data_IF_206205089134
#
_entry.id   IF_206205089134
#
_cell.length_a   1.000
_cell.length_b   1.000
_cell.length_c   1.000
_cell.angle_alpha   90.00
_cell.angle_beta   90.00
_cell.angle_gamma   90.00
#
_symmetry.space_group_name_H-M   'P 1'
#
loop_
_entity.id
_entity.type
_entity.pdbx_description
1 polymer ?
#
# COMPACT_ATOMS: atom_id res chain seq x y z
N UNK A 1 4.59 -18.47 -0.52
CA UNK A 1 5.77 -19.08 -0.09
C UNK A 1 7.22 -18.32 -0.83
N UNK A 2 8.35 -18.06 0.15
CA UNK A 2 9.00 -17.78 -0.16
C UNK A 2 10.36 -18.46 -0.67
N UNK A 3 11.49 -17.72 -1.12
CA UNK A 3 12.31 -18.35 -1.57
C UNK A 3 13.15 -19.36 -1.53
N UNK A 4 13.21 -20.18 -0.25
CA UNK A 4 13.65 -21.30 0.89
C UNK A 4 12.66 -22.43 0.37
N UNK A 5 11.48 -22.51 -0.51
CA UNK A 5 10.87 -23.82 -0.90
C UNK A 5 10.85 -23.94 -2.34
N UNK A 6 12.64 -23.64 -2.74
CA UNK A 6 12.72 -23.93 -4.06
C UNK A 6 12.60 -25.54 -4.45
N UNK A 7 11.64 -25.86 -5.30
CA UNK A 7 11.30 -27.13 -4.90
C UNK A 7 10.22 -27.25 -4.96
N UNK A 8 8.92 -26.88 -4.25
CA UNK A 8 7.64 -26.84 -3.48
C UNK A 8 6.77 -25.79 -3.84
N UNK A 9 7.68 -24.88 -4.51
CA UNK A 9 7.13 -23.14 -4.52
C UNK A 9 6.21 -24.08 -6.39
N UNK A 10 5.13 -23.04 -6.68
CA UNK A 10 4.44 -23.46 -7.90
C UNK A 10 4.74 -22.29 -8.96
N UNK A 11 6.24 -21.47 -8.78
CA UNK A 11 6.11 -20.93 -9.66
C UNK A 11 6.99 -21.09 -11.34
N UNK A 12 6.42 -20.80 -12.32
CA UNK A 12 6.75 -20.99 -13.54
C UNK A 12 7.87 -20.06 -13.71
N UNK A 13 9.00 -21.04 -14.88
CA UNK A 13 9.19 -20.05 -15.48
C UNK A 13 8.51 -19.46 -17.15
N UNK A 14 8.92 -18.18 -16.97
CA UNK A 14 8.50 -17.64 -18.10
C UNK A 14 8.14 -15.90 -17.66
N UNK A 15 7.92 -14.97 -18.62
CA UNK A 15 7.37 -13.85 -18.63
C UNK A 15 8.66 -12.73 -17.88
N UNK A 16 9.39 -13.28 -17.41
CA UNK A 16 10.42 -12.81 -16.88
C UNK A 16 11.74 -11.75 -17.39
N UNK A 17 11.59 -12.18 -18.78
CA UNK A 17 12.59 -11.30 -19.73
C UNK A 17 12.56 -10.25 -19.79
N UNK A 18 11.46 -9.56 -20.11
CA UNK A 18 11.28 -7.93 -19.86
C UNK A 18 11.68 -7.27 -18.83
N UNK A 19 11.03 -8.30 -17.85
CA UNK A 19 11.51 -7.86 -16.13
C UNK A 19 13.52 -7.60 -16.02
N UNK A 20 13.73 -8.72 -16.42
CA UNK A 20 15.18 -8.97 -16.04
C UNK A 20 16.10 -7.72 -17.30
N UNK A 21 15.68 -7.37 -18.33
CA UNK A 21 16.57 -6.31 -19.52
C UNK A 21 15.90 -4.83 -18.60
N UNK A 22 14.84 -4.49 -18.09
CA UNK A 22 14.51 -3.14 -16.75
C UNK A 22 15.30 -3.24 -16.43
N UNK A 23 15.72 -4.37 -15.46
CA UNK A 23 16.34 -4.13 -14.06
C UNK A 23 17.92 -4.48 -14.30
N UNK A 24 18.28 -4.60 -15.78
CA UNK A 24 19.69 -4.93 -15.46
C UNK A 24 20.03 -6.26 -15.11
N UNK A 25 19.30 -6.84 -14.78
CA UNK A 25 20.24 -8.26 -14.26
C UNK A 25 19.74 -9.66 -15.44
N UNK A 26 20.76 -10.78 -15.18
CA UNK A 26 20.09 -11.92 -15.88
C UNK A 26 18.69 -12.78 -14.92
N UNK A 27 18.09 -14.07 -15.83
CA UNK A 27 17.16 -14.46 -14.99
C UNK A 27 17.45 -14.91 -13.88
N UNK A 28 18.90 -15.65 -13.62
CA UNK A 28 19.30 -15.57 -12.24
C UNK A 28 18.89 -14.91 -11.09
N UNK A 29 19.73 -13.99 -11.31
CA UNK A 29 19.67 -13.05 -10.38
C UNK A 29 18.35 -12.35 -10.25
N UNK A 30 17.65 -12.26 -11.06
CA UNK A 30 16.18 -11.77 -11.09
C UNK A 30 15.75 -13.02 -9.98
N UNK A 31 15.35 -13.41 -10.42
CA UNK A 31 15.14 -14.81 -9.89
C UNK A 31 14.69 -14.73 -8.23
N UNK A 32 16.34 -14.15 -7.56
CA UNK A 32 16.64 -14.12 -6.62
C UNK A 32 16.16 -13.06 -5.81
N UNK A 33 15.98 -12.32 -6.61
CA UNK A 33 15.52 -10.58 -5.63
C UNK A 33 14.12 -9.98 -6.25
N UNK A 34 13.33 -10.66 -7.22
CA UNK A 34 12.15 -10.81 -7.41
C UNK A 34 10.75 -11.73 -5.96
N UNK A 35 11.27 -11.40 -5.28
CA UNK A 35 10.19 -11.81 -3.96
C UNK A 35 9.71 -10.67 -3.47
N UNK A 36 8.42 -10.87 -2.64
CA UNK A 36 7.83 -9.99 -1.78
C UNK A 36 8.49 -9.52 -0.78
N UNK A 37 8.89 -8.62 -0.74
CA UNK A 37 9.36 -7.81 0.81
C UNK A 37 8.20 -7.58 1.62
N UNK A 38 7.80 -7.83 2.81
CA UNK A 38 8.87 -7.96 3.59
C UNK A 38 9.12 -9.76 4.03
N UNK A 39 7.98 -10.48 3.04
CA UNK A 39 8.23 -11.76 3.55
C UNK A 39 9.08 -13.00 2.40
N UNK A 40 10.35 -12.32 2.17
CA UNK A 40 11.44 -12.35 1.68
C UNK A 40 12.20 -10.75 2.01
N UNK A 41 12.70 -10.56 2.97
CA UNK A 41 13.76 -9.60 3.84
C UNK A 41 15.02 -9.21 2.38
N UNK A 42 15.19 -9.77 1.49
CA UNK A 42 16.35 -9.17 0.62
C UNK A 42 15.62 -8.95 -0.80
N UNK A 43 14.19 -9.22 -0.91
CA UNK A 43 12.82 -9.23 -2.09
C UNK A 43 12.56 -7.89 -1.92
N UNK A 44 13.07 -7.38 -3.92
CA UNK A 44 12.54 -6.14 -4.12
C UNK A 44 11.48 -5.66 -4.60
N UNK A 45 10.18 -6.56 -4.44
CA UNK A 45 9.13 -6.44 -5.04
C UNK A 45 8.09 -6.17 -3.55
N UNK A 46 7.52 -5.21 -3.73
CA UNK A 46 6.29 -4.77 -3.15
C UNK A 46 4.89 -4.83 -3.41
N UNK A 47 4.37 -5.52 -2.35
CA UNK A 47 2.70 -6.03 -2.95
C UNK A 47 2.22 -4.68 -2.05
N UNK A 48 1.26 -4.58 -2.92
CA UNK A 48 0.46 -3.80 -2.20
C UNK A 48 -0.95 -4.10 -2.77
N UNK A 49 -1.75 -4.04 -1.62
CA UNK A 49 -3.83 -4.30 -1.72
C UNK A 49 -4.39 -2.87 -2.05
N UNK A 50 -5.36 -3.10 -2.40
CA UNK A 50 -6.50 -1.60 -2.38
C UNK A 50 -7.80 -2.60 -1.78
N UNK A 51 -8.09 -2.12 -0.69
CA UNK A 51 -9.82 -2.47 0.32
C UNK A 51 -10.50 -1.36 0.01
N UNK A 52 -10.92 -1.65 -0.68
CA UNK A 52 -12.01 -0.60 -1.75
C UNK A 52 -13.81 -1.18 -1.65
N UNK A 53 -13.75 -1.98 -1.25
CA UNK A 53 -15.42 -2.70 -1.06
C UNK A 53 -15.81 -3.60 0.04
N UNK A 54 -17.22 -3.54 0.49
CA UNK A 54 -17.80 -4.01 1.89
C UNK A 54 -17.27 -5.61 1.92
N UNK A 55 -17.21 -5.85 0.79
CA UNK A 55 -16.70 -7.51 0.82
C UNK A 55 -15.14 -7.56 1.32
N UNK A 56 -13.92 -6.71 0.21
CA UNK A 56 -13.07 -6.95 1.15
C UNK A 56 -13.09 -5.95 2.49
N UNK A 57 -13.98 -5.32 3.19
CA UNK A 57 -13.65 -4.58 4.39
C UNK A 57 -14.51 -5.75 5.27
N UNK A 58 -15.35 -6.41 5.24
CA UNK A 58 -15.92 -7.94 5.59
C UNK A 58 -14.84 -9.19 6.13
N UNK A 59 -13.47 -8.99 5.66
CA UNK A 59 -12.65 -9.88 5.63
C UNK A 59 -11.50 -9.31 6.08
N UNK A 60 -11.55 -8.00 6.32
CA UNK A 60 -10.22 -7.07 6.22
C UNK A 60 -8.86 -7.58 7.30
N UNK A 61 -9.28 -8.45 8.24
CA UNK A 61 -8.28 -8.93 8.84
C UNK A 61 -8.02 -10.54 8.65
N UNK A 62 -8.72 -11.10 8.06
CA UNK A 62 -7.91 -11.77 7.24
C UNK A 62 -7.25 -12.21 5.82
N UNK A 63 -7.39 -11.02 5.38
CA UNK A 63 -6.74 -10.13 4.32
C UNK A 63 -5.25 -9.86 4.74
N UNK A 64 -5.56 -9.06 6.07
CA UNK A 64 -4.16 -8.28 6.54
C UNK A 64 -3.37 -9.37 7.27
N UNK A 65 -3.73 -10.52 7.84
CA UNK A 65 -3.54 -11.67 8.10
C UNK A 65 -2.45 -12.05 6.80
N UNK A 66 -2.71 -12.19 5.71
CA UNK A 66 -1.67 -12.66 4.68
C UNK A 66 -0.37 -12.33 4.98
N UNK A 67 0.62 -13.49 4.33
CA UNK A 67 1.95 -12.63 4.76
C UNK A 67 2.53 -12.30 3.47
N UNK A 68 3.21 -11.11 3.39
CA UNK A 68 4.01 -10.89 2.43
C UNK A 68 3.11 -9.48 1.92
N UNK A 69 2.40 -9.11 2.19
CA UNK A 69 1.55 -7.95 2.14
C UNK A 69 2.60 -6.89 2.54
N UNK A 70 2.94 -5.21 1.83
CA UNK A 70 3.73 -4.42 2.52
C UNK A 70 2.78 -3.44 3.13
N UNK A 71 1.77 -2.82 2.25
CA UNK A 71 0.67 -1.54 2.50
C UNK A 71 -0.45 -2.06 1.57
N UNK A 72 -1.73 -1.69 2.14
CA UNK A 72 -2.93 -1.36 1.71
C UNK A 72 -3.22 0.08 1.59
N UNK A 73 -3.97 0.24 0.77
CA UNK A 73 -4.83 1.53 0.36
C UNK A 73 -6.24 1.09 0.54
N UNK A 74 -6.91 2.33 1.20
CA UNK A 74 -7.89 2.73 1.50
C UNK A 74 -8.38 3.32 0.12
N UNK A 75 -9.58 3.39 -0.48
CA UNK A 75 -9.61 3.78 -2.28
C UNK A 75 -11.54 4.62 -1.45
N UNK A 76 -11.16 5.98 -1.51
CA UNK A 76 -12.87 6.41 -0.70
C UNK A 76 -13.83 6.33 -2.07
N UNK A 77 -12.90 6.73 -3.23
CA UNK A 77 -14.15 6.60 -4.45
C UNK A 77 -14.61 5.10 -4.93
N UNK A 78 -13.57 4.25 -4.61
CA UNK A 78 -14.36 3.15 -4.61
C UNK A 78 -15.30 2.18 -3.81
N UNK A 79 -14.88 2.55 -2.45
CA UNK A 79 -15.74 2.37 -1.32
C UNK A 79 -16.87 3.02 -1.57
N UNK A 80 -17.04 4.17 -1.02
CA UNK A 80 -18.73 5.07 -1.82
C UNK A 80 -18.87 4.66 -2.76
N UNK A 81 -18.70 4.13 -3.86
CA UNK A 81 -19.76 3.37 -4.77
C UNK A 81 -20.13 2.17 -4.26
N UNK A 82 -19.30 1.48 -3.30
CA UNK A 82 -19.37 0.02 -2.71
C UNK A 82 -21.22 0.12 -1.52
N UNK A 83 -20.79 1.19 -1.19
CA UNK A 83 -21.87 1.41 0.06
C UNK A 83 -22.80 2.40 -0.91
N UNK A 84 -22.81 2.42 -2.22
CA UNK A 84 -24.26 3.31 -3.03
C UNK A 84 -24.56 4.59 -2.51
N UNK A 85 -23.02 5.10 -2.34
CA UNK A 85 -22.54 6.54 -2.01
C UNK A 85 -21.86 6.85 -2.73
N UNK A 86 -21.94 7.35 -4.17
CA UNK A 86 -21.25 7.73 -5.28
C UNK A 86 -20.32 9.26 -4.79
N UNK A 87 -21.02 10.13 -4.54
CA UNK A 87 -20.66 11.44 -3.51
C UNK A 87 -19.74 11.02 -2.71
N UNK A 88 -19.94 10.16 -1.76
CA UNK A 88 -18.64 10.07 -0.70
C UNK A 88 -17.09 9.66 -1.38
N UNK A 89 -16.84 10.48 -2.54
CA UNK A 89 -15.49 10.67 -2.58
C UNK A 89 -14.27 11.39 -1.70
N UNK A 90 -14.83 12.28 -2.04
CA UNK A 90 -14.22 13.12 -1.00
C UNK A 90 -14.38 13.96 0.49
N UNK A 91 -13.60 14.31 0.93
CA UNK A 91 -14.21 14.87 2.11
C UNK A 91 -15.39 15.91 2.31
N UNK A 92 -16.23 16.27 3.29
CA UNK A 92 -16.41 15.30 4.55
C UNK A 92 -17.11 13.80 4.51
N UNK A 93 -16.43 13.49 4.40
CA UNK A 93 -16.84 11.57 4.33
C UNK A 93 -18.21 11.26 5.49
N UNK A 94 -18.88 10.41 5.15
CA UNK A 94 -19.83 9.69 6.17
C UNK A 94 -19.31 9.11 7.09
N UNK A 95 -20.12 8.84 8.15
CA UNK A 95 -19.66 8.22 8.84
C UNK A 95 -19.32 6.52 8.80
N UNK A 96 -19.65 5.99 8.31
CA UNK A 96 -19.70 4.53 7.56
C UNK A 96 -18.64 4.42 6.42
N UNK A 97 -18.02 5.73 6.01
CA UNK A 97 -16.64 5.75 5.74
C UNK A 97 -15.76 5.86 6.19
N UNK A 98 -15.69 6.58 7.58
CA UNK A 98 -14.32 6.72 8.33
C UNK A 98 -14.80 5.53 9.22
N UNK A 99 -15.57 4.98 9.39
CA UNK A 99 -15.64 3.71 10.02
C UNK A 99 -14.84 2.60 9.07
N UNK A 100 -15.16 2.45 8.23
CA UNK A 100 -14.55 1.66 7.03
C UNK A 100 -12.92 1.82 7.22
N UNK A 101 -12.88 3.04 6.58
CA UNK A 101 -11.14 3.66 6.87
C UNK A 101 -10.22 2.94 8.13
N UNK A 102 -11.37 3.34 9.48
CA UNK A 102 -10.66 3.01 10.42
C UNK A 102 -10.28 1.44 10.91
N UNK A 103 -11.36 0.82 10.12
CA UNK A 103 -11.21 -0.35 10.81
C UNK A 103 -10.38 -1.03 9.81
N UNK A 104 -10.07 -1.00 8.28
CA UNK A 104 -9.05 -1.12 7.92
C UNK A 104 -7.66 -0.81 8.35
N UNK A 105 -7.51 0.36 8.70
CA UNK A 105 -6.60 0.48 9.24
C UNK A 105 -6.65 -0.07 10.50
N UNK A 106 -7.02 -0.34 11.32
CA UNK A 106 -6.78 -1.23 12.51
C UNK A 106 -5.97 -2.60 12.50
N UNK A 107 -6.99 -3.39 11.60
CA UNK A 107 -6.28 -4.53 10.65
C UNK A 107 -4.99 -4.41 10.39
N UNK A 108 -4.24 -3.14 9.65
CA UNK A 108 -3.09 -3.27 9.00
C UNK A 108 -2.04 -3.03 10.38
N UNK A 109 -2.16 -1.94 10.84
CA UNK A 109 -1.66 -1.55 11.60
C UNK A 109 -1.79 -2.99 12.65
N UNK A 110 -2.30 -4.03 13.18
CA UNK A 110 -2.18 -5.13 13.97
C UNK A 110 -1.31 -5.78 13.39
N UNK A 111 -0.97 -6.35 12.20
CA UNK A 111 -0.39 -6.82 11.20
C UNK A 111 0.94 -6.80 10.47
N UNK A 112 1.64 -5.02 11.21
CA UNK A 112 2.02 -4.19 10.84
C UNK A 112 2.52 -3.83 9.50
N UNK A 113 1.47 -3.81 8.41
CA UNK A 113 1.21 -3.52 6.93
C UNK A 113 1.14 -1.96 6.99
N UNK A 114 1.66 -1.39 6.12
CA UNK A 114 1.34 0.22 5.90
C UNK A 114 0.25 0.70 5.58
N UNK A 115 -0.31 1.27 6.43
CA UNK A 115 -1.97 2.04 5.74
C UNK A 115 -1.46 3.17 4.97
N UNK A 116 -2.05 3.03 3.68
CA UNK A 116 -2.02 3.86 2.40
C UNK A 116 -3.08 4.59 2.18
N UNK A 117 -3.67 5.91 2.16
CA UNK A 117 -5.13 6.32 1.64
C UNK A 117 -4.44 7.36 0.28
N UNK A 118 -5.34 7.20 -0.67
CA UNK A 118 -5.34 8.44 -1.34
C UNK A 118 -6.37 9.36 -1.65
N UNK A 119 -6.78 9.92 -0.17
CA UNK A 119 -7.66 11.01 0.69
C UNK A 119 -7.06 11.89 -0.08
N UNK A 120 -8.02 13.29 -0.76
CA UNK A 120 -7.31 14.54 -1.08
C UNK A 120 -8.45 15.38 -0.95
N UNK A 121 -7.52 16.78 -0.78
CA UNK A 121 -8.78 17.50 -0.36
C UNK A 121 -7.92 19.03 -1.22
N UNK A 122 -9.00 19.49 -2.09
CA UNK A 122 -8.27 20.65 -2.68
C UNK A 122 -8.43 22.21 -2.18
N UNK A 123 -8.77 21.96 -1.31
CA UNK A 123 -8.85 23.55 -0.37
C UNK A 123 -7.54 23.16 0.61
N UNK A 124 -6.97 22.02 0.39
CA UNK A 124 -5.73 22.45 0.99
C UNK A 124 -4.62 22.49 0.41
N UNK A 125 -3.41 23.45 1.16
CA UNK A 125 -1.60 23.53 0.44
C UNK A 125 -1.54 22.25 0.33
N UNK A 126 -0.19 21.91 -0.17
CA UNK A 126 0.38 20.65 -0.41
C UNK A 126 1.07 20.60 1.23
N UNK A 127 0.94 21.25 1.93
CA UNK A 127 1.88 20.69 3.24
C UNK A 127 0.78 20.57 4.03
N UNK A 128 -0.55 20.96 4.46
CA UNK A 128 -1.76 21.08 4.95
C UNK A 128 -2.33 19.32 4.65
N UNK A 129 -2.14 18.78 3.48
CA UNK A 129 -2.52 17.68 2.81
C UNK A 129 -1.60 16.50 3.69
N UNK A 130 -0.05 17.02 3.06
CA UNK A 130 0.74 16.03 3.70
C UNK A 130 0.81 16.02 5.34
N UNK A 131 0.35 17.05 6.00
CA UNK A 131 -0.14 17.03 7.34
C UNK A 131 -0.95 16.33 8.08
N UNK A 132 -1.77 16.70 7.50
CA UNK A 132 -3.18 15.69 8.00
C UNK A 132 -3.21 14.19 7.36
N UNK A 133 -2.54 13.83 6.43
CA UNK A 133 -2.45 12.46 6.02
C UNK A 133 -1.28 11.83 7.12
N UNK A 134 -0.16 12.23 7.46
CA UNK A 134 0.59 11.66 8.72
C UNK A 134 0.10 11.85 10.13
N UNK A 135 -0.60 12.94 10.38
CA UNK A 135 -0.85 13.43 11.90
C UNK A 135 -1.67 13.10 12.28
N UNK A 136 -3.13 12.80 10.80
CA UNK A 136 -4.38 12.50 11.58
C UNK A 136 -4.50 11.25 11.05
N UNK A 137 -4.16 10.92 9.48
CA UNK A 137 -4.90 9.56 9.32
C UNK A 137 -3.80 8.54 9.33
N UNK A 138 -2.70 8.96 9.79
CA UNK A 138 -1.94 8.21 10.41
C UNK A 138 -1.10 7.07 9.09
N UNK A 139 -1.17 8.09 8.04
CA UNK A 139 -0.56 7.03 6.63
C UNK A 139 1.02 6.62 6.87
N UNK A 140 1.67 5.71 6.53
CA UNK A 140 3.00 4.67 6.37
C UNK A 140 3.22 5.01 5.03
N UNK A 141 2.89 5.56 4.20
CA UNK A 141 2.75 5.47 2.39
C UNK A 141 2.06 6.37 1.88
N UNK A 142 2.15 7.26 0.93
CA UNK A 142 1.59 8.18 0.31
C UNK A 142 1.98 8.08 -1.25
N UNK A 143 1.44 8.60 -1.96
CA UNK A 143 1.32 8.92 -3.62
C UNK A 143 2.22 10.22 -3.22
N UNK A 144 3.40 11.05 -3.95
CA UNK A 144 3.88 12.23 -3.83
C UNK A 144 4.25 12.62 -4.97
N UNK A 145 4.30 14.14 -5.32
CA UNK A 145 5.23 14.37 -5.54
C UNK A 145 6.92 14.82 -5.50
N UNK A 146 7.51 15.08 -6.14
CA UNK A 146 8.87 15.04 -5.59
C UNK A 146 9.13 16.54 -4.36
N UNK A 147 8.18 16.96 -4.54
CA UNK A 147 8.22 18.61 -3.76
C UNK A 147 7.74 17.92 -2.14
N UNK A 148 6.25 17.07 -2.71
CA UNK A 148 5.41 16.20 -1.44
C UNK A 148 6.54 15.48 -0.65
N UNK A 149 7.36 14.57 -1.18
CA UNK A 149 7.84 13.87 -0.78
C UNK A 149 9.09 14.40 -0.03
N UNK A 150 10.00 15.44 -0.52
CA UNK A 150 10.69 16.70 0.53
C UNK A 150 10.27 16.78 1.39
N UNK A 151 9.08 17.64 1.79
CA UNK A 151 8.72 18.07 2.90
C UNK A 151 8.16 17.24 3.73
N UNK A 152 7.87 15.94 3.52
CA UNK A 152 7.34 14.97 3.87
C UNK A 152 8.62 14.26 5.20
N UNK A 153 9.32 13.75 3.85
CA UNK A 153 10.74 13.63 4.87
C UNK A 153 11.51 14.28 5.57
N UNK A 154 11.61 15.70 5.44
CA UNK A 154 12.36 16.67 6.46
C UNK A 154 10.96 16.88 8.03
N UNK A 155 9.85 16.62 7.61
CA UNK A 155 9.10 16.41 8.93
C UNK A 155 9.00 14.98 9.49
N UNK A 156 9.22 13.94 8.33
CA UNK A 156 9.23 12.80 9.28
C UNK A 156 10.79 12.63 10.03
N UNK A 157 11.90 13.05 9.60
CA UNK A 157 13.23 12.59 9.56
C UNK A 157 13.91 11.44 8.92
N UNK A 158 12.89 11.03 7.41
CA UNK A 158 13.22 9.92 7.48
C UNK A 158 14.47 10.04 6.01
N UNK A 159 15.08 9.43 5.49
CA UNK A 159 16.36 9.42 4.41
C UNK A 159 16.01 8.22 3.62
N UNK A 160 16.01 8.64 2.46
CA UNK A 160 15.84 7.86 1.22
C UNK A 160 17.14 7.14 1.39
N UNK A 161 17.08 5.82 1.51
CA UNK A 161 17.83 4.89 1.19
C UNK A 161 18.76 5.25 -0.20
N UNK A 162 19.94 5.47 -0.60
CA UNK A 162 20.50 5.64 -1.35
C UNK A 162 21.82 4.53 -2.20
#
# INVERSE_FOLDING_TARGET
>A
MGRDVIGEGLRGAGGQRPANDIWGLTGAEYAKVADPWPLNPDGELILGLKIEDRHCLANVDDIAAVPGIAFAEWGPGDMGMSFMDPDAHDPPYPEVMNDARDQIKTALDKNGIGFYSSWADDDMTMEQRVDYSLDVLGVKMMGATKEWAEYGRKKTGRTMPV
#
